data_IF_535682628940
#
_entry.id   IF_535682628940
#
_cell.length_a   1.000
_cell.length_b   1.000
_cell.length_c   1.000
_cell.angle_alpha   90.00
_cell.angle_beta   90.00
_cell.angle_gamma   90.00
#
_symmetry.space_group_name_H-M   'P 1'
#
loop_
_entity.id
_entity.type
_entity.pdbx_description
1 polymer ?
#
# COMPACT_ATOMS: atom_id res chain seq x y z
N UNK A 1 -5.19 4.26 -0.34
CA UNK A 1 -5.84 2.22 -0.01
C UNK A 1 -4.40 2.00 0.68
N UNK A 2 -4.74 1.26 1.94
CA UNK A 2 -3.76 0.15 2.39
C UNK A 2 -4.18 -0.97 2.48
N UNK A 3 -3.52 -2.16 2.23
CA UNK A 3 -3.98 -2.88 2.26
C UNK A 3 -2.85 -4.68 1.98
N UNK A 4 -2.80 -5.80 2.24
CA UNK A 4 -2.17 -6.61 2.45
C UNK A 4 -1.93 -7.14 0.96
N UNK A 5 -0.59 -8.02 0.65
CA UNK A 5 -0.60 -8.56 -0.65
C UNK A 5 0.28 -10.08 -0.23
N UNK A 6 0.32 -10.85 -1.15
CA UNK A 6 0.91 -12.01 -1.27
C UNK A 6 2.54 -11.74 -1.95
N UNK A 7 3.96 -12.83 -1.56
CA UNK A 7 5.20 -12.67 -2.12
C UNK A 7 4.68 -12.65 -3.36
N UNK A 8 4.32 -13.12 -4.41
CA UNK A 8 3.98 -14.06 -5.56
C UNK A 8 3.42 -12.42 -6.72
N UNK A 9 2.34 -11.61 -5.86
CA UNK A 9 1.76 -10.66 -6.59
C UNK A 9 2.40 -9.45 -6.17
N UNK A 10 3.60 -9.38 -5.33
CA UNK A 10 3.97 -8.09 -4.83
C UNK A 10 4.47 -7.13 -6.02
N UNK A 11 5.27 -7.54 -7.04
CA UNK A 11 5.54 -6.96 -8.25
C UNK A 11 4.67 -6.14 -9.15
N UNK A 12 3.19 -7.31 -9.33
CA UNK A 12 2.31 -6.93 -9.91
C UNK A 12 1.08 -5.43 -9.26
N UNK A 13 1.00 -5.69 -8.19
CA UNK A 13 0.40 -5.32 -7.25
C UNK A 13 1.27 -2.97 -7.51
N UNK A 14 2.73 -3.40 -7.21
CA UNK A 14 2.91 -2.38 -7.35
C UNK A 14 3.50 -1.54 -8.47
N UNK A 15 2.94 -2.42 -9.61
CA UNK A 15 2.70 -1.75 -10.82
C UNK A 15 1.23 -1.44 -10.77
N UNK A 16 0.36 -1.75 -10.56
CA UNK A 16 -0.68 -1.99 -10.27
C UNK A 16 -1.46 -0.24 -9.45
N UNK A 17 -0.69 -0.39 -8.27
CA UNK A 17 -0.80 0.86 -7.66
C UNK A 17 -0.50 1.89 -8.57
N UNK A 18 1.03 2.15 -8.61
CA UNK A 18 1.11 3.40 -9.51
C UNK A 18 0.51 3.82 -10.69
N UNK A 19 -0.21 2.42 -11.79
CA UNK A 19 -0.91 3.06 -12.49
C UNK A 19 -1.85 3.46 -12.36
N UNK A 20 -2.80 2.81 -11.30
CA UNK A 20 -4.19 3.09 -10.78
C UNK A 20 -4.07 4.82 -10.57
N UNK A 21 -3.09 5.36 -9.85
CA UNK A 21 -3.32 6.37 -9.51
C UNK A 21 -2.91 7.48 -10.41
N UNK A 22 -2.02 7.51 -11.61
CA UNK A 22 -2.05 8.22 -12.58
C UNK A 22 -2.57 9.08 -13.25
N UNK A 23 -3.85 8.75 -13.47
CA UNK A 23 -5.19 9.48 -13.75
C UNK A 23 -5.65 10.29 -12.43
N UNK A 24 -5.43 10.46 -11.56
CA UNK A 24 -5.57 11.05 -10.22
C UNK A 24 -4.54 12.30 -10.02
N UNK A 25 -3.17 11.43 -10.53
CA UNK A 25 -2.10 12.61 -10.82
C UNK A 25 -2.21 13.63 -11.76
N UNK A 26 -2.27 13.33 -12.66
CA UNK A 26 -2.67 14.17 -13.93
C UNK A 26 -4.10 15.32 -13.95
N UNK A 27 -5.06 14.61 -12.99
CA UNK A 27 -6.25 15.36 -12.77
C UNK A 27 -6.12 16.44 -12.13
N UNK A 28 -4.91 16.43 -10.90
CA UNK A 28 -4.52 17.34 -9.42
C UNK A 28 -3.80 17.79 -10.59
N UNK A 29 -2.57 18.10 -11.12
CA UNK A 29 -2.00 18.63 -12.24
C UNK A 29 -3.08 19.44 -12.71
N UNK A 30 -3.88 19.16 -13.81
CA UNK A 30 -5.05 20.23 -14.49
C UNK A 30 -5.42 21.05 -14.04
N UNK A 31 -6.25 20.57 -12.61
CA UNK A 31 -7.04 21.47 -11.79
C UNK A 31 -6.72 22.73 -11.11
N UNK A 32 -5.24 22.16 -10.38
CA UNK A 32 -4.37 22.93 -9.63
C UNK A 32 -3.22 23.38 -10.06
N UNK A 33 -2.53 22.82 -11.23
CA UNK A 33 -1.20 23.48 -11.54
C UNK A 33 0.12 22.98 -10.51
N UNK A 34 -0.16 21.82 -9.66
CA UNK A 34 0.61 21.44 -9.09
C UNK A 34 1.25 20.15 -9.73
N UNK A 35 2.77 19.80 -9.71
CA UNK A 35 3.06 18.46 -10.09
C UNK A 35 2.83 17.11 -8.78
N UNK A 36 2.25 16.57 -9.06
CA UNK A 36 1.70 15.85 -8.75
C UNK A 36 2.49 14.18 -8.80
N UNK A 37 3.39 14.03 -7.60
CA UNK A 37 4.37 12.31 -7.52
C UNK A 37 3.54 11.34 -6.96
N UNK A 38 3.39 10.27 -7.67
CA UNK A 38 2.92 9.12 -6.89
C UNK A 38 4.16 8.28 -6.66
N UNK A 39 3.88 7.65 -5.61
CA UNK A 39 4.52 7.09 -4.53
C UNK A 39 3.94 5.12 -4.14
N UNK A 40 4.72 4.14 -4.71
CA UNK A 40 3.83 2.90 -4.64
C UNK A 40 4.65 2.48 -3.29
N UNK A 41 4.27 2.36 -2.25
CA UNK A 41 4.31 2.14 -1.14
C UNK A 41 4.16 0.44 -0.73
N UNK A 42 4.60 -0.83 -0.94
CA UNK A 42 4.25 -2.40 -0.75
C UNK A 42 5.35 -2.86 0.05
N UNK A 43 4.50 -3.87 0.55
CA UNK A 43 5.46 -4.44 1.53
C UNK A 43 4.28 -5.75 1.78
N UNK A 44 4.93 -7.14 1.79
CA UNK A 44 3.95 -8.43 2.37
C UNK A 44 3.47 -8.19 3.47
N UNK A 45 2.92 -9.25 3.86
CA UNK A 45 2.68 -9.13 5.76
C UNK A 45 3.81 -9.71 6.79
N UNK A 46 4.43 -10.53 6.02
CA UNK A 46 5.54 -11.28 6.34
C UNK A 46 6.98 -10.12 6.11
N UNK A 47 6.77 -9.36 5.86
CA UNK A 47 7.26 -8.12 5.97
C UNK A 47 8.60 -8.08 4.64
N UNK A 48 8.47 -8.57 3.77
CA UNK A 48 9.09 -9.31 1.78
C UNK A 48 8.36 -8.23 1.48
N UNK A 49 9.75 -7.15 0.86
CA UNK A 49 9.39 -6.09 -0.15
C UNK A 49 9.93 -6.22 -1.13
N UNK A 50 9.96 -4.94 -1.99
CA UNK A 50 10.42 -4.63 -3.50
C UNK A 50 11.90 -3.99 -3.26
N UNK A 51 12.59 -3.60 -4.30
CA UNK A 51 13.85 -3.31 -4.43
C UNK A 51 13.19 -1.85 -4.24
N UNK A 52 12.57 -1.11 -4.49
CA UNK A 52 11.95 0.41 -4.46
C UNK A 52 11.68 0.82 -3.54
N UNK A 53 11.23 -0.22 -2.45
CA UNK A 53 10.52 -0.04 -0.52
C UNK A 53 11.31 1.08 0.02
N UNK A 54 13.03 0.74 0.02
CA UNK A 54 13.61 1.84 0.82
C UNK A 54 13.85 3.03 0.23
N UNK A 55 13.52 2.99 -1.24
CA UNK A 55 13.46 4.45 -1.84
C UNK A 55 11.93 4.97 -1.44
N UNK A 56 11.21 4.42 -1.57
CA UNK A 56 10.24 5.29 -1.26
C UNK A 56 9.55 5.58 0.39
N UNK A 57 10.22 4.71 0.84
CA UNK A 57 10.47 4.52 2.30
C UNK A 57 10.50 5.53 3.07
N UNK A 58 12.16 6.47 2.34
CA UNK A 58 13.04 7.51 2.61
C UNK A 58 12.41 8.68 2.07
N UNK A 59 11.70 8.67 0.73
CA UNK A 59 10.63 9.84 0.23
C UNK A 59 9.32 10.18 1.25
N UNK A 60 8.72 8.67 1.58
CA UNK A 60 7.89 9.20 3.09
C UNK A 60 7.69 9.35 4.27
N UNK A 61 9.23 9.64 4.37
CA UNK A 61 10.02 9.86 5.98
C UNK A 61 9.60 8.51 6.36
N UNK A 62 9.23 7.56 6.52
CA UNK A 62 8.64 6.20 7.73
C UNK A 62 9.86 5.62 8.47
N UNK A 63 9.83 6.49 9.66
CA UNK A 63 10.55 5.41 11.02
C UNK A 63 9.94 3.53 11.04
N UNK A 64 10.34 2.94 11.25
CA UNK A 64 10.20 1.62 11.42
C UNK A 64 8.99 0.95 12.55
N UNK A 65 9.14 1.99 13.41
CA UNK A 65 7.37 1.76 14.19
C UNK A 65 6.38 2.41 13.30
N UNK A 66 6.56 3.76 12.74
CA UNK A 66 4.94 4.28 12.04
C UNK A 66 4.86 3.05 10.80
N UNK A 67 5.82 1.98 10.26
CA UNK A 67 5.98 1.10 9.60
C UNK A 67 5.17 -0.12 10.40
N UNK A 68 5.57 -0.44 11.24
CA UNK A 68 4.94 -1.83 11.90
C UNK A 68 3.31 -1.59 12.74
N UNK A 69 3.24 -0.10 12.74
CA UNK A 69 2.36 -0.15 13.35
C UNK A 69 0.93 0.10 11.92
N UNK A 70 1.09 0.56 10.70
CA UNK A 70 0.85 0.13 10.00
C UNK A 70 0.08 -0.98 9.46
N UNK A 71 1.45 -2.47 9.48
CA UNK A 71 1.26 -3.23 9.10
C UNK A 71 0.75 -3.90 10.49
N UNK A 72 1.16 -4.07 11.40
CA UNK A 72 -0.09 -4.41 12.83
C UNK A 72 -1.88 -4.13 12.26
N UNK A 73 -2.08 -2.84 12.00
CA UNK A 73 -3.27 -1.70 11.70
C UNK A 73 -4.14 -2.75 10.69
N UNK A 74 -3.02 -2.65 9.96
CA UNK A 74 -3.89 -3.80 8.52
C UNK A 74 -4.11 -4.97 8.89
N UNK A 75 -3.11 -6.06 8.91
CA UNK A 75 -3.48 -7.37 10.28
C UNK A 75 -4.17 -7.22 10.74
N UNK A 76 -5.05 -6.89 11.67
CA UNK A 76 -5.93 -6.78 12.45
C UNK A 76 -7.17 -6.57 11.61
N UNK A 77 -7.16 -5.54 10.89
CA UNK A 77 -8.54 -5.70 9.79
C UNK A 77 -8.76 -6.31 9.11
N UNK A 78 -7.73 -7.15 8.23
CA UNK A 78 -8.09 -7.97 7.83
C UNK A 78 -8.50 -9.43 8.69
N UNK A 79 -7.86 -9.83 9.60
CA UNK A 79 -8.49 -10.48 10.85
C UNK A 79 -10.10 -10.77 11.37
N UNK A 80 -10.15 -9.46 11.49
CA UNK A 80 -11.65 -8.92 12.05
C UNK A 80 -12.66 -8.94 10.82
N UNK A 81 -12.30 -8.72 9.66
CA UNK A 81 -12.90 -9.41 8.72
C UNK A 81 -13.52 -10.89 7.92
N UNK A 82 -11.85 -11.74 8.27
CA UNK A 82 -12.08 -12.94 8.17
C UNK A 82 -12.81 -13.36 9.44
N UNK A 83 -12.72 -12.94 10.65
CA UNK A 83 -13.46 -13.52 11.59
C UNK A 83 -15.22 -12.85 11.58
N UNK A 84 -15.56 -11.77 11.42
CA UNK A 84 -16.86 -11.63 10.25
C UNK A 84 -17.55 -12.73 9.49
N UNK A 85 -16.62 -12.77 8.33
CA UNK A 85 -17.21 -13.79 7.46
C UNK A 85 -17.48 -15.21 8.00
N UNK A 86 -16.33 -15.90 8.71
CA UNK A 86 -16.40 -17.03 9.27
C UNK A 86 -17.76 -17.21 10.15
N UNK A 87 -17.84 -16.08 10.94
CA UNK A 87 -19.57 -16.05 11.76
C UNK A 87 -20.52 -15.61 11.19
N UNK A 88 -21.01 -15.52 10.08
CA UNK A 88 -21.81 -15.62 9.07
C UNK A 88 -21.85 -17.04 8.32
N UNK A 89 -21.04 -18.12 8.01
CA UNK A 89 -20.88 -18.94 8.00
C UNK A 89 -20.95 -19.36 6.45
N UNK A 90 -20.01 -18.43 5.77
CA UNK A 90 -19.78 -18.32 4.45
C UNK A 90 -18.21 -19.16 4.65
#
# INVERSE_FOLDING_TARGET
DVGITSFDNLRAVETEKKHKYDLHANNCGAMNGYKTRIIPYVMTWEGTTTTFHKKYRSELNLDCRTQAYIQARVLKMTLETLSMEARRGE
#
